data_IF_376266711456
#
_entry.id   IF_376266711456
#
_cell.length_a   1.000
_cell.length_b   1.000
_cell.length_c   1.000
_cell.angle_alpha   90.00
_cell.angle_beta   90.00
_cell.angle_gamma   90.00
#
_symmetry.space_group_name_H-M   'P 1'
#
loop_
_entity.id
_entity.type
_entity.pdbx_description
1 polymer ?
#
# COMPACT_ATOMS: atom_id res chain seq x y z
N UNK A 1 70.28 -40.35 -52.40
CA UNK A 1 71.44 -39.13 -52.21
C UNK A 1 70.18 -37.92 -52.61
N UNK A 2 70.38 -37.26 -51.55
CA UNK A 2 69.78 -36.06 -50.49
C UNK A 2 69.20 -34.79 -51.61
N UNK A 3 68.03 -33.77 -51.27
CA UNK A 3 67.91 -32.40 -50.96
C UNK A 3 66.92 -32.29 -52.32
N UNK A 4 65.65 -31.30 -52.09
CA UNK A 4 65.25 -30.66 -51.56
C UNK A 4 64.97 -28.85 -52.26
N UNK A 5 64.02 -28.67 -53.38
CA UNK A 5 62.82 -28.20 -52.56
C UNK A 5 63.28 -26.42 -53.40
N UNK A 6 61.90 -26.25 -53.66
CA UNK A 6 61.32 -24.75 -53.76
C UNK A 6 59.82 -24.72 -54.58
N UNK A 7 59.07 -23.54 -54.27
CA UNK A 7 57.72 -23.47 -54.22
C UNK A 7 58.23 -22.31 -55.13
N UNK A 8 56.38 -21.78 -56.24
CA UNK A 8 55.49 -21.50 -55.64
C UNK A 8 54.58 -21.23 -57.32
N UNK A 9 53.22 -21.85 -56.96
CA UNK A 9 52.21 -21.69 -57.73
C UNK A 9 51.01 -19.85 -58.04
N UNK A 10 50.34 -20.34 -59.57
CA UNK A 10 49.53 -19.43 -60.07
C UNK A 10 48.54 -18.82 -58.74
N UNK A 11 47.83 -17.93 -59.69
CA UNK A 11 46.74 -17.06 -59.13
C UNK A 11 45.65 -18.00 -59.60
N UNK A 12 44.26 -18.49 -59.24
CA UNK A 12 43.12 -17.61 -59.55
C UNK A 12 41.97 -17.48 -58.24
N UNK A 13 41.02 -16.87 -58.81
CA UNK A 13 39.48 -16.22 -58.61
C UNK A 13 38.98 -16.61 -56.87
N UNK A 14 39.30 -15.86 -56.06
CA UNK A 14 38.05 -15.80 -54.43
C UNK A 14 36.59 -15.71 -54.87
N UNK A 15 35.34 -16.13 -54.66
CA UNK A 15 34.25 -16.42 -54.07
C UNK A 15 34.05 -15.72 -52.57
N UNK A 16 33.96 -14.72 -52.39
CA UNK A 16 33.58 -14.29 -51.03
C UNK A 16 32.23 -13.50 -50.93
N UNK A 17 31.09 -13.48 -50.22
CA UNK A 17 29.91 -12.89 -50.10
C UNK A 17 30.00 -11.35 -49.39
N UNK A 18 29.32 -10.36 -50.22
CA UNK A 18 29.36 -8.99 -49.76
C UNK A 18 28.84 -8.50 -48.55
N UNK A 19 29.23 -8.19 -47.48
CA UNK A 19 29.20 -8.11 -45.84
C UNK A 19 27.68 -6.89 -46.30
N UNK A 20 26.34 -7.39 -45.70
CA UNK A 20 25.55 -6.39 -45.27
C UNK A 20 25.15 -5.67 -44.47
N UNK A 21 26.15 -4.88 -44.51
CA UNK A 21 26.06 -3.48 -43.50
C UNK A 21 24.90 -3.28 -42.36
N UNK A 22 24.34 -4.08 -41.73
CA UNK A 22 23.64 -3.64 -40.61
C UNK A 22 23.63 -2.45 -40.12
N UNK A 23 23.36 -1.47 -40.27
CA UNK A 23 23.28 0.07 -39.69
C UNK A 23 22.97 0.14 -38.46
N UNK A 24 23.89 0.08 -37.45
CA UNK A 24 24.05 -0.42 -36.46
C UNK A 24 23.57 1.25 -35.65
N UNK A 25 22.88 1.78 -35.35
CA UNK A 25 22.10 3.15 -34.68
C UNK A 25 22.71 2.96 -33.49
N UNK A 26 23.63 3.45 -33.31
CA UNK A 26 24.49 3.73 -31.76
C UNK A 26 23.29 3.91 -30.41
N UNK A 27 22.73 3.83 -29.70
CA UNK A 27 21.85 5.04 -29.06
C UNK A 27 22.83 5.49 -28.21
N UNK A 28 23.08 6.89 -28.46
CA UNK A 28 23.99 7.46 -27.41
C UNK A 28 23.38 8.30 -26.58
N UNK A 29 23.25 7.16 -24.98
CA UNK A 29 23.01 7.58 -24.35
C UNK A 29 24.44 9.05 -23.46
N UNK A 30 23.81 9.99 -23.81
CA UNK A 30 24.90 11.13 -23.29
C UNK A 30 24.90 11.08 -22.00
N UNK A 31 26.24 12.05 -21.38
CA UNK A 31 26.68 11.56 -19.76
C UNK A 31 25.29 11.84 -19.03
N UNK A 32 24.71 10.98 -17.94
CA UNK A 32 23.95 11.33 -17.00
C UNK A 32 24.25 12.07 -16.03
N UNK A 33 25.82 13.14 -16.45
CA UNK A 33 26.60 13.49 -15.19
C UNK A 33 26.56 14.62 -14.75
N UNK A 34 25.15 15.57 -15.00
CA UNK A 34 25.13 16.93 -15.12
C UNK A 34 23.83 17.01 -14.26
N UNK A 35 22.63 15.84 -13.79
CA UNK A 35 21.50 16.41 -13.17
C UNK A 35 22.45 15.99 -11.78
N UNK A 36 22.26 17.49 -11.24
CA UNK A 36 22.68 17.83 -10.01
C UNK A 36 21.71 16.48 -9.03
N UNK A 37 22.19 16.17 -7.53
CA UNK A 37 21.64 15.32 -6.86
C UNK A 37 19.66 15.42 -6.84
N UNK A 38 18.99 14.68 -7.38
CA UNK A 38 17.56 15.71 -7.32
C UNK A 38 16.63 14.86 -5.81
N UNK A 39 17.62 15.71 -4.76
CA UNK A 39 17.18 15.77 -3.32
C UNK A 39 16.63 16.15 -3.12
N UNK A 40 16.34 18.01 -3.52
CA UNK A 40 15.38 18.52 -3.13
C UNK A 40 13.74 18.29 -3.79
N UNK A 41 13.44 17.29 -3.50
CA UNK A 41 11.75 17.08 -3.20
C UNK A 41 11.43 15.58 -3.29
N UNK A 42 12.45 14.74 -3.21
CA UNK A 42 11.65 13.59 -3.58
C UNK A 42 11.73 13.21 -2.18
N UNK A 43 9.97 12.51 -1.86
CA UNK A 43 9.40 11.87 -0.80
C UNK A 43 10.28 10.59 -0.30
N UNK A 44 10.75 9.98 -1.37
CA UNK A 44 11.05 8.70 -1.35
C UNK A 44 12.33 8.21 -1.19
N UNK A 45 13.28 7.69 -0.18
CA UNK A 45 14.55 7.40 -0.45
C UNK A 45 14.61 6.36 -1.65
N UNK A 46 16.21 5.64 -2.17
CA UNK A 46 16.52 5.10 -3.16
C UNK A 46 15.96 3.80 -2.77
N UNK A 47 16.28 3.38 -1.57
CA UNK A 47 15.79 1.91 -0.82
C UNK A 47 14.30 1.56 -0.91
N UNK A 48 13.55 2.69 -0.72
CA UNK A 48 12.06 2.44 -0.91
C UNK A 48 11.90 2.61 -2.64
N UNK A 49 12.27 2.94 -3.19
CA UNK A 49 12.72 2.82 -4.82
C UNK A 49 12.88 1.62 -5.17
N UNK A 50 13.85 0.98 -4.66
CA UNK A 50 14.24 -0.24 -5.38
C UNK A 50 13.46 -1.09 -4.86
N UNK A 51 12.96 -1.47 -3.70
CA UNK A 51 11.95 -2.16 -3.17
C UNK A 51 11.08 -2.18 -3.65
N UNK A 52 10.31 -1.13 -4.06
CA UNK A 52 8.32 -0.86 -4.80
C UNK A 52 8.89 -1.48 -5.89
N UNK A 53 9.84 -1.20 -6.65
CA UNK A 53 10.64 -1.89 -8.23
C UNK A 53 10.90 -3.19 -8.06
N UNK A 54 11.40 -3.89 -6.42
CA UNK A 54 11.68 -5.07 -6.63
C UNK A 54 10.09 -5.75 -6.72
N UNK A 55 9.57 -5.55 -5.98
CA UNK A 55 8.08 -6.04 -5.47
C UNK A 55 7.02 -5.99 -7.08
N UNK A 56 7.22 -5.09 -7.94
CA UNK A 56 6.64 -4.74 -8.57
C UNK A 56 7.22 -5.79 -10.02
N UNK A 57 8.33 -6.07 -10.39
CA UNK A 57 8.97 -7.36 -10.85
C UNK A 57 8.62 -8.37 -10.55
N UNK A 58 8.78 -8.85 -9.11
CA UNK A 58 8.18 -10.51 -8.64
C UNK A 58 7.10 -10.42 -8.96
N UNK A 59 6.07 -9.44 -8.79
CA UNK A 59 5.00 -9.86 -8.94
C UNK A 59 4.30 -9.85 -10.26
N UNK A 60 5.13 -9.45 -11.46
CA UNK A 60 4.97 -9.49 -13.25
C UNK A 60 5.46 -10.86 -13.67
N UNK A 61 6.27 -11.47 -12.83
CA UNK A 61 6.93 -12.06 -13.18
C UNK A 61 6.36 -14.02 -12.46
N UNK A 62 5.75 -13.71 -11.42
CA UNK A 62 5.10 -14.51 -10.81
C UNK A 62 3.60 -14.69 -11.41
N UNK A 63 3.28 -14.12 -12.53
CA UNK A 63 1.98 -14.05 -13.25
C UNK A 63 2.28 -14.69 -14.65
N UNK A 64 3.71 -14.67 -15.39
CA UNK A 64 4.44 -15.02 -16.25
C UNK A 64 4.78 -16.99 -16.04
N UNK A 65 5.14 -16.89 -14.66
CA UNK A 65 5.90 -18.57 -14.96
C UNK A 65 4.57 -19.23 -13.75
N UNK A 66 4.55 -20.48 -13.94
CA UNK A 66 4.02 -21.32 -13.25
C UNK A 66 4.75 -21.84 -11.99
N UNK A 67 5.88 -20.90 -11.56
CA UNK A 67 6.69 -21.22 -10.33
C UNK A 67 6.04 -20.38 -9.35
N UNK A 68 5.25 -20.70 -8.04
CA UNK A 68 5.31 -19.45 -7.30
C UNK A 68 6.12 -18.51 -6.54
N UNK A 69 6.56 -17.59 -7.27
CA UNK A 69 7.50 -17.01 -7.02
C UNK A 69 7.48 -16.01 -6.10
N UNK A 70 8.10 -16.68 -4.83
CA UNK A 70 7.40 -15.72 -3.61
C UNK A 70 8.04 -13.97 -3.76
N UNK A 71 7.35 -12.84 -3.17
CA UNK A 71 7.32 -11.67 -3.02
C UNK A 71 8.68 -11.52 -2.20
N UNK A 72 9.81 -10.74 -2.37
CA UNK A 72 10.78 -10.52 -1.78
C UNK A 72 10.53 -9.93 -0.22
N UNK A 73 11.70 -10.43 0.60
CA UNK A 73 11.58 -9.94 2.09
C UNK A 73 11.96 -8.53 1.78
N UNK A 74 11.18 -7.88 2.91
CA UNK A 74 11.27 -6.25 2.87
C UNK A 74 11.50 -5.98 4.76
N UNK A 75 12.17 -7.55 5.59
CA UNK A 75 11.93 -7.27 6.85
C UNK A 75 13.38 -6.47 7.25
N UNK A 76 14.63 -6.15 6.22
CA UNK A 76 15.72 -5.19 6.11
C UNK A 76 15.56 -3.42 6.09
N UNK A 77 14.47 -3.38 5.41
CA UNK A 77 14.01 -1.84 4.57
C UNK A 77 13.38 -1.20 6.32
N UNK A 78 13.81 -0.24 6.51
CA UNK A 78 13.84 0.76 8.15
C UNK A 78 12.36 1.12 7.68
N UNK A 79 12.00 1.55 9.12
CA UNK A 79 10.34 1.32 9.21
C UNK A 79 10.05 2.73 8.25
N UNK A 80 10.85 3.86 8.39
CA UNK A 80 10.25 4.79 7.59
C UNK A 80 10.37 4.30 5.99
N UNK A 81 11.35 3.95 5.63
CA UNK A 81 11.13 3.61 3.95
C UNK A 81 9.96 2.10 3.99
N UNK A 82 9.93 1.79 4.69
CA UNK A 82 8.73 0.55 4.82
C UNK A 82 7.14 1.52 4.50
N UNK A 83 7.24 2.35 5.59
CA UNK A 83 5.91 2.96 5.20
C UNK A 83 5.76 4.11 3.84
N UNK A 84 6.68 4.58 3.52
CA UNK A 84 6.85 5.63 2.16
C UNK A 84 6.63 4.52 1.20
N UNK A 85 7.47 3.09 1.21
CA UNK A 85 6.98 2.11 0.16
C UNK A 85 5.27 1.56 0.04
N UNK A 86 4.91 1.50 1.38
CA UNK A 86 3.04 1.69 1.50
C UNK A 86 2.69 2.32 0.96
N UNK A 87 2.60 3.21 1.27
CA UNK A 87 2.36 4.82 0.89
C UNK A 87 1.98 5.22 -0.55
N UNK A 88 3.39 4.95 -0.98
CA UNK A 88 3.69 4.86 -2.32
C UNK A 88 2.55 3.86 -3.63
N UNK A 89 2.73 2.31 -2.79
CA UNK A 89 2.02 1.64 -3.30
C UNK A 89 0.89 1.84 -3.36
N UNK A 90 -0.21 2.33 -2.49
CA UNK A 90 -1.36 3.17 -2.01
C UNK A 90 -1.90 4.32 -3.05
N UNK A 91 -0.85 5.13 -3.10
CA UNK A 91 -1.26 5.91 -4.55
C UNK A 91 -1.25 5.31 -5.99
N UNK A 92 -0.25 4.21 -6.15
CA UNK A 92 -0.25 3.68 -7.73
C UNK A 92 -1.31 2.55 -7.45
N UNK A 93 -2.12 2.50 -6.21
CA UNK A 93 -3.21 1.82 -6.31
C UNK A 93 -2.71 0.09 -6.28
N UNK A 94 -1.97 -0.32 -5.95
CA UNK A 94 -1.10 -1.86 -6.15
C UNK A 94 -1.60 -2.46 -4.90
N UNK A 95 -2.95 -2.81 -5.02
CA UNK A 95 -3.28 -3.01 -3.34
C UNK A 95 -2.63 -4.46 -2.96
N UNK A 96 -2.70 -5.44 -4.34
CA UNK A 96 -2.17 -6.50 -3.39
C UNK A 96 -0.88 -6.66 -2.62
N UNK A 97 0.54 -5.93 -3.24
CA UNK A 97 1.26 -5.54 -2.76
C UNK A 97 1.52 -4.41 -1.85
N UNK A 98 0.27 -3.36 -1.36
CA UNK A 98 0.70 -2.90 -0.23
C UNK A 98 0.13 -3.49 0.92
N UNK A 99 -1.23 -4.50 0.99
CA UNK A 99 -1.43 -5.58 1.69
C UNK A 99 0.19 -6.41 2.11
N UNK A 100 0.81 -6.67 1.12
CA UNK A 100 1.77 -7.56 1.64
C UNK A 100 2.87 -6.79 2.50
N UNK A 101 3.09 -5.46 2.21
CA UNK A 101 4.03 -4.66 2.60
C UNK A 101 2.94 -4.29 4.19
N UNK A 102 1.86 -4.23 4.27
CA UNK A 102 1.57 -3.68 5.40
C UNK A 102 1.82 -5.13 6.88
N UNK A 103 1.48 -6.24 6.00
CA UNK A 103 1.84 -7.26 6.49
C UNK A 103 3.10 -7.54 7.73
N UNK A 104 4.22 -7.15 6.65
CA UNK A 104 5.36 -7.03 7.14
C UNK A 104 5.37 -5.51 7.98
N UNK A 105 4.99 -4.67 8.01
CA UNK A 105 4.92 -3.29 8.92
C UNK A 105 4.20 -4.43 10.09
N UNK A 106 3.48 -5.37 10.23
CA UNK A 106 2.68 -5.12 11.25
C UNK A 106 3.49 -6.55 12.22
N UNK A 107 4.60 -7.23 10.94
CA UNK A 107 5.16 -8.07 11.94
C UNK A 107 6.54 -7.75 12.33
N UNK A 108 6.74 -6.50 11.96
CA UNK A 108 8.28 -5.55 12.44
C UNK A 108 8.02 -4.25 13.10
N UNK A 109 6.88 -4.15 12.89
CA UNK A 109 6.69 -2.82 13.83
C UNK A 109 5.48 -2.12 14.36
N UNK A 110 4.46 -3.55 15.37
CA UNK A 110 3.29 -3.75 16.08
C UNK A 110 3.57 -2.50 17.30
N UNK A 111 2.45 -2.11 17.43
CA UNK A 111 1.21 -2.29 16.79
C UNK A 111 0.83 -1.11 15.81
N UNK A 112 0.42 -1.40 14.84
CA UNK A 112 0.54 -0.23 13.62
C UNK A 112 -1.10 0.71 13.62
N UNK A 113 -0.67 2.19 13.96
CA UNK A 113 -1.52 3.12 13.92
C UNK A 113 -3.07 3.29 12.97
N UNK A 114 -3.56 3.58 13.38
CA UNK A 114 -5.35 3.20 12.67
C UNK A 114 -5.07 4.51 11.74
N UNK A 115 -4.44 5.42 11.50
CA UNK A 115 -4.28 6.32 10.39
C UNK A 115 -3.82 5.33 9.32
N UNK A 116 -3.16 4.37 9.48
CA UNK A 116 -2.50 3.59 8.02
C UNK A 116 -3.73 2.58 7.57
N UNK A 117 -4.58 2.27 8.99
CA UNK A 117 -5.59 0.94 8.36
C UNK A 117 -6.80 2.47 7.48
N UNK A 118 -6.76 3.57 7.86
CA UNK A 118 -7.79 3.92 7.37
C UNK A 118 -7.29 4.52 5.57
N UNK A 119 -5.73 4.65 5.46
CA UNK A 119 -5.21 4.71 4.06
C UNK A 119 -5.40 3.27 3.52
N UNK A 120 -5.10 2.32 3.40
CA UNK A 120 -4.99 1.14 2.87
C UNK A 120 -6.41 0.92 2.69
N UNK A 121 -7.74 0.84 3.64
CA UNK A 121 -9.05 0.64 3.50
C UNK A 121 -10.06 1.76 2.34
N UNK A 122 -8.86 3.13 2.54
CA UNK A 122 -9.44 3.75 1.42
C UNK A 122 -9.47 3.54 0.24
N UNK A 123 -7.93 3.11 0.00
CA UNK A 123 -7.52 2.51 -1.15
C UNK A 123 -7.99 0.89 -1.63
N UNK A 124 -8.12 0.65 -0.87
CA UNK A 124 -8.88 -1.04 -1.49
C UNK A 124 -10.37 -0.32 -1.64
N UNK A 125 -11.27 0.53 -1.22
CA UNK A 125 -12.51 0.76 -1.24
C UNK A 125 -12.61 0.97 -2.55
N UNK A 126 -11.77 2.06 -2.82
CA UNK A 126 -11.60 2.90 -4.35
C UNK A 126 -11.52 2.12 -5.28
N UNK A 127 -10.86 0.87 -5.07
CA UNK A 127 -10.50 -0.64 -6.17
C UNK A 127 -11.65 -1.64 -6.24
N UNK A 128 -12.68 -1.15 -5.06
CA UNK A 128 -13.74 -2.85 -4.80
C UNK A 128 -13.65 -3.21 -4.36
N UNK A 129 -12.38 -3.56 -3.56
CA UNK A 129 -11.66 -4.88 -2.62
C UNK A 129 -12.38 -4.76 -2.07
N UNK A 130 -13.41 -5.08 -1.51
CA UNK A 130 -14.49 -5.36 -0.15
C UNK A 130 -13.92 -6.42 0.72
N UNK A 131 -13.98 -7.89 -0.11
CA UNK A 131 -13.14 -9.03 0.76
C UNK A 131 -12.27 -8.67 1.37
N UNK A 132 -11.01 -7.74 0.87
CA UNK A 132 -9.30 -7.37 1.65
C UNK A 132 -10.02 -6.61 2.81
N UNK A 133 -11.10 -5.51 2.72
CA UNK A 133 -10.92 -5.08 3.74
C UNK A 133 -11.58 -5.76 4.64
N UNK A 134 -12.43 -6.70 4.52
CA UNK A 134 -13.28 -7.57 5.23
C UNK A 134 -11.90 -8.42 6.25
N UNK A 135 -11.40 -9.31 5.43
CA UNK A 135 -10.10 -9.49 6.03
C UNK A 135 -9.25 -8.72 6.95
N UNK A 136 -9.18 -7.71 6.46
CA UNK A 136 -8.37 -6.39 7.43
C UNK A 136 -9.07 -5.93 7.98
N UNK A 137 -9.93 -5.68 8.73
CA UNK A 137 -10.94 -5.29 9.47
C UNK A 137 -10.92 -6.28 10.87
N UNK A 138 -11.16 -7.54 10.20
CA UNK A 138 -11.25 -9.09 10.97
C UNK A 138 -10.30 -9.34 11.43
N UNK A 139 -8.85 -8.78 11.08
CA UNK A 139 -7.56 -9.03 11.67
C UNK A 139 -7.60 -7.77 12.97
N UNK A 140 -8.08 -6.68 12.56
CA UNK A 140 -7.81 -5.22 13.79
C UNK A 140 -8.44 -5.53 15.05
N UNK A 141 -7.98 -6.40 16.10
CA UNK A 141 -7.77 -6.12 17.08
C UNK A 141 -7.01 -5.64 18.47
N UNK A 142 -7.36 -5.28 19.16
CA UNK A 142 -6.54 -3.90 19.84
C UNK A 142 -5.50 -3.12 19.66
N UNK A 143 -6.49 -2.67 18.75
CA UNK A 143 -6.14 -0.97 18.14
C UNK A 143 -6.72 0.45 18.56
N UNK A 144 -6.02 1.20 19.58
CA UNK A 144 -6.51 2.10 19.97
C UNK A 144 -7.62 3.35 18.71
N UNK A 145 -8.90 3.46 19.28
CA UNK A 145 -9.39 4.11 18.52
C UNK A 145 -9.30 6.06 18.48
N UNK A 146 -7.97 6.33 19.44
CA UNK A 146 -7.54 7.40 19.73
C UNK A 146 -7.61 8.30 18.49
N UNK A 147 -7.36 8.29 17.47
CA UNK A 147 -7.12 9.68 16.31
C UNK A 147 -8.51 9.27 15.47
N UNK A 148 -9.30 10.35 16.00
CA UNK A 148 -10.50 10.64 15.58
C UNK A 148 -10.90 10.60 14.24
N UNK A 149 -9.67 11.27 13.55
CA UNK A 149 -9.64 11.86 12.11
C UNK A 149 -9.54 10.38 11.03
N UNK A 150 -8.32 9.24 11.96
CA UNK A 150 -8.28 8.25 11.25
C UNK A 150 -9.58 7.48 11.36
N UNK A 151 -10.05 7.69 12.79
CA UNK A 151 -11.16 6.58 12.85
C UNK A 151 -12.61 6.98 11.70
N UNK A 152 -12.67 8.35 11.84
CA UNK A 152 -13.66 8.96 10.74
C UNK A 152 -13.61 8.41 9.16
N UNK A 153 -12.23 8.45 8.79
CA UNK A 153 -11.68 7.75 7.24
C UNK A 153 -12.28 6.41 7.34
N UNK A 154 -11.44 5.87 8.35
CA UNK A 154 -12.16 4.25 8.26
C UNK A 154 -13.34 3.68 7.81
N UNK A 155 -14.47 4.70 8.81
CA UNK A 155 -15.53 4.46 8.95
C UNK A 155 -16.25 4.96 7.44
N UNK A 156 -15.73 5.74 7.26
CA UNK A 156 -16.37 6.41 5.48
C UNK A 156 -15.46 5.54 4.63
N UNK A 157 -14.30 4.86 4.74
CA UNK A 157 -13.72 4.12 3.80
C UNK A 157 -14.64 2.66 3.76
N UNK A 158 -15.19 1.72 4.95
CA UNK A 158 -15.97 0.52 5.41
C UNK A 158 -17.25 1.09 4.69
N UNK A 159 -18.06 1.94 4.97
CA UNK A 159 -19.13 2.49 4.25
C UNK A 159 -19.35 2.77 2.94
N UNK A 160 -18.66 3.42 2.27
CA UNK A 160 -17.99 3.48 1.03
C UNK A 160 -17.82 2.09 0.29
N UNK A 161 -17.75 1.46 0.79
CA UNK A 161 -17.14 0.05 0.29
C UNK A 161 -18.34 -0.68 0.37
N UNK A 162 -18.99 -0.74 0.87
CA UNK A 162 -20.19 -1.22 1.41
C UNK A 162 -20.74 -2.27 2.09
N UNK A 163 -19.61 -2.70 3.19
CA UNK A 163 -19.02 -3.57 4.14
C UNK A 163 -19.93 -3.31 4.91
N UNK A 164 -21.16 -4.14 5.39
CA UNK A 164 -22.07 -3.90 6.21
C UNK A 164 -21.23 -4.43 7.62
N UNK A 165 -20.53 -5.46 7.50
CA UNK A 165 -19.79 -6.88 8.39
C UNK A 165 -18.73 -5.53 9.22
N UNK A 166 -18.01 -5.38 8.34
CA UNK A 166 -16.96 -4.32 8.80
C UNK A 166 -17.25 -3.01 9.71
N UNK A 167 -18.40 -2.86 9.82
CA UNK A 167 -19.23 -1.71 9.97
C UNK A 167 -19.57 -1.54 11.03
N UNK A 168 -20.04 -3.25 11.53
CA UNK A 168 -20.39 -3.88 12.79
C UNK A 168 -18.94 -3.66 13.51
N UNK A 169 -18.42 -4.36 13.36
CA UNK A 169 -16.80 -5.04 13.70
C UNK A 169 -16.46 -3.58 14.27
N UNK A 170 -16.56 -2.18 13.45
CA UNK A 170 -15.38 -0.96 13.75
C UNK A 170 -16.70 -0.58 14.77
N UNK A 171 -17.85 -0.84 15.07
CA UNK A 171 -18.74 -0.13 16.31
C UNK A 171 -18.44 -1.19 17.58
N UNK A 172 -18.02 -2.75 17.18
CA UNK A 172 -17.50 -3.43 18.72
C UNK A 172 -16.53 -2.62 19.22
N UNK A 173 -15.05 -2.35 17.90
CA UNK A 173 -13.74 -1.88 18.39
C UNK A 173 -13.91 -0.80 19.17
N UNK A 174 -15.03 0.29 19.08
CA UNK A 174 -14.78 1.47 19.48
C UNK A 174 -16.11 1.36 20.65
N UNK A 175 -16.44 -0.02 21.04
CA UNK A 175 -16.67 -0.32 22.80
C UNK A 175 -15.79 -0.18 23.71
N UNK A 176 -15.36 -1.54 22.66
CA UNK A 176 -14.05 -2.11 23.52
C UNK A 176 -13.30 -1.08 24.24
N UNK A 177 -12.30 -0.20 23.37
CA UNK A 177 -11.62 1.19 23.53
C UNK A 177 -12.37 2.23 24.21
N UNK A 178 -13.73 2.18 24.18
CA UNK A 178 -14.39 3.32 24.84
C UNK A 178 -14.50 2.88 26.24
N UNK A 179 -15.19 1.78 26.58
CA UNK A 179 -14.99 1.07 27.85
C UNK A 179 -13.53 0.67 28.53
N UNK A 180 -12.59 0.72 27.76
CA UNK A 180 -11.12 0.62 28.34
C UNK A 180 -10.56 2.33 28.67
N UNK A 181 -10.87 2.95 27.90
CA UNK A 181 -10.32 4.49 27.73
C UNK A 181 -10.82 5.48 28.34
N UNK A 182 -11.93 5.03 28.84
CA UNK A 182 -13.72 6.53 28.92
C UNK A 182 -13.36 7.50 28.33
N UNK A 183 -12.69 7.84 26.81
CA UNK A 183 -13.05 8.90 26.31
C UNK A 183 -14.28 9.20 25.65
N UNK A 184 -14.73 9.95 25.46
CA UNK A 184 -15.53 10.41 24.31
C UNK A 184 -15.19 10.62 23.14
N UNK A 185 -15.88 9.42 22.08
CA UNK A 185 -15.87 9.79 20.41
C UNK A 185 -16.76 11.07 19.96
N UNK A 186 -15.84 11.80 19.15
CA UNK A 186 -16.50 12.74 18.65
C UNK A 186 -17.94 12.41 17.91
N UNK A 187 -18.82 14.07 18.15
CA UNK A 187 -20.25 13.41 17.45
C UNK A 187 -20.36 13.29 16.37
N UNK A 188 -19.27 13.78 15.27
CA UNK A 188 -19.66 13.56 13.91
C UNK A 188 -19.11 12.40 13.55
N UNK A 189 -18.32 11.43 14.32
CA UNK A 189 -17.78 9.95 13.98
C UNK A 189 -19.33 9.37 14.18
N UNK A 190 -20.08 9.46 15.76
CA UNK A 190 -21.12 8.48 15.96
C UNK A 190 -22.22 9.35 15.01
N UNK A 191 -22.32 9.89 14.59
CA UNK A 191 -23.12 10.66 13.33
C UNK A 191 -23.09 9.73 11.93
N UNK A 192 -21.94 9.92 11.58
CA UNK A 192 -21.79 8.97 10.31
C UNK A 192 -21.68 7.53 10.59
N UNK A 193 -20.99 7.11 11.77
CA UNK A 193 -21.77 5.87 12.38
C UNK A 193 -22.86 5.21 11.89
N UNK A 194 -23.95 5.65 13.11
CA UNK A 194 -25.03 5.60 12.74
C UNK A 194 -26.02 5.49 11.23
N UNK A 195 -25.14 6.80 10.62
CA UNK A 195 -26.09 6.93 8.98
C UNK A 195 -25.72 5.54 8.64
N UNK A 196 -24.48 5.18 8.86
CA UNK A 196 -23.86 3.80 7.83
C UNK A 196 -25.13 2.52 8.09
N UNK A 197 -24.71 2.37 9.21
CA UNK A 197 -25.31 1.19 9.89
C UNK A 197 -27.20 1.20 9.54
N UNK A 198 -27.82 2.30 9.82
CA UNK A 198 -29.06 2.15 9.09
C UNK A 198 -29.38 2.28 7.74
N UNK A 199 -28.60 2.79 6.85
CA UNK A 199 -28.51 2.40 5.46
C UNK A 199 -28.32 0.73 5.14
N UNK A 200 -27.96 0.38 6.41
CA UNK A 200 -27.62 -1.03 5.96
C UNK A 200 -28.54 -2.13 6.73
N UNK A 201 -29.22 -1.35 7.47
CA UNK A 201 -30.62 -1.57 8.06
C UNK A 201 -30.28 -2.46 9.49
N UNK A 202 -28.67 -1.84 9.98
CA UNK A 202 -28.91 -2.01 11.25
C UNK A 202 -29.18 -1.01 12.03
N UNK A 203 -30.48 -0.64 12.66
CA UNK A 203 -31.33 0.17 13.17
C UNK A 203 -31.17 0.20 15.11
N UNK A 204 -31.33 -1.25 15.02
CA UNK A 204 -30.66 -1.38 16.96
C UNK A 204 -29.45 -0.70 16.88
N UNK A 205 -28.37 -1.06 16.21
CA UNK A 205 -26.94 -0.46 17.07
C UNK A 205 -26.75 0.44 16.61
N UNK A 206 -27.70 1.22 15.59
CA UNK A 206 -27.33 2.70 15.13
C UNK A 206 -28.02 3.37 16.58
N UNK A 207 -29.29 3.52 17.12
CA UNK A 207 -29.72 3.72 18.53
C UNK A 207 -29.13 3.84 19.62
N UNK A 208 -27.83 2.19 19.33
CA UNK A 208 -27.52 1.98 20.75
C UNK A 208 -26.19 2.79 20.87
N UNK A 209 -25.10 2.80 19.35
CA UNK A 209 -24.05 3.61 19.44
C UNK A 209 -24.69 5.45 19.35
N UNK A 210 -25.51 5.78 18.99
CA UNK A 210 -25.93 7.30 19.59
C UNK A 210 -26.37 7.28 20.90
N UNK A 211 -27.04 6.55 21.79
CA UNK A 211 -27.19 6.48 23.25
C UNK A 211 -25.51 6.61 24.19
N UNK A 212 -25.05 5.62 23.40
CA UNK A 212 -23.95 5.42 24.74
C UNK A 212 -23.02 6.56 24.12
N UNK A 213 -22.72 6.94 23.16
CA UNK A 213 -21.91 8.04 22.83
C UNK A 213 -22.17 10.13 22.49
N UNK A 214 -23.34 9.83 22.44
CA UNK A 214 -24.23 10.72 22.19
C UNK A 214 -24.60 11.96 23.43
N UNK A 215 -24.43 11.08 24.67
CA UNK A 215 -25.09 11.80 25.76
C UNK A 215 -24.12 12.23 26.42
N UNK A 216 -22.75 12.16 26.18
CA UNK A 216 -21.40 12.68 26.63
C UNK A 216 -21.40 14.12 26.10
N UNK A 217 -22.57 14.75 25.43
CA UNK A 217 -22.51 16.04 25.21
C UNK A 217 -23.46 17.43 25.91
N UNK A 218 -24.69 16.68 26.67
CA UNK A 218 -25.35 17.07 27.20
C UNK A 218 -24.78 18.32 28.16
N UNK A 219 -23.47 18.09 28.67
CA UNK A 219 -22.76 18.68 30.23
C UNK A 219 -22.21 19.85 29.87
N UNK A 220 -21.81 20.44 29.10
CA UNK A 220 -20.92 21.84 28.66
C UNK A 220 -21.56 23.03 28.21
N UNK A 221 -23.01 23.41 28.67
CA UNK A 221 -23.59 24.48 28.40
C UNK A 221 -24.08 25.31 29.49
N UNK A 222 -23.85 24.49 30.80
CA UNK A 222 -24.19 25.40 32.27
C UNK A 222 -23.45 26.30 32.79
N UNK A 223 -22.09 26.41 32.04
CA UNK A 223 -21.00 27.65 32.65
C UNK A 223 -20.79 28.83 31.83
N UNK A 224 -21.63 29.18 31.79
CA UNK A 224 -21.46 30.44 30.79
C UNK A 224 -23.26 31.01 30.74
N UNK A 225 -23.20 31.81 32.45
CA UNK A 225 -24.23 32.51 32.79
C UNK A 225 -23.63 32.56 34.08
N UNK A 226 -22.66 33.92 34.40
CA UNK A 226 -22.09 34.56 35.55
C UNK A 226 -21.97 36.05 34.47
#
# INVERSE_FOLDING_TARGET
MASSLCFNPTSLHSLYPIPTQRIFTPIRCGPRDNRGPLVKGRILSTEAIQAIQALKRAQRNSSSTTTNSRLPSLSRLIKCDLLATLRELLRQDQCALALHVLSTVRSEYPPPNLSLYADVVASLARNRLTHEIDGLIGEMEGIECDDEKALLRLIKGVIGAGSKDSTVRICGLMKEDGVASRKSVGRHVVKVLSKGLRRFGEVGLALEVESEFGELSRGNLDNLRI
#
